data_IF_133308628857
#
_entry.id   IF_133308628857
#
_cell.length_a   1.000
_cell.length_b   1.000
_cell.length_c   1.000
_cell.angle_alpha   90.00
_cell.angle_beta   90.00
_cell.angle_gamma   90.00
#
_symmetry.space_group_name_H-M   'P 1'
#
loop_
_entity.id
_entity.type
_entity.pdbx_description
1 polymer ?
#
# COMPACT_ATOMS: atom_id res chain seq x y z
N UNK A 1 -3.88 -31.49 10.16
CA UNK A 1 -3.92 -31.48 8.58
C UNK A 1 -3.59 -32.23 7.35
N UNK A 2 -4.03 -33.06 7.02
CA UNK A 2 -3.54 -33.91 5.75
C UNK A 2 -3.61 -32.99 4.56
N UNK A 3 -2.65 -32.81 3.73
CA UNK A 3 -2.72 -32.11 2.34
C UNK A 3 -2.85 -33.59 1.53
N UNK A 4 -3.43 -34.05 0.95
CA UNK A 4 -3.99 -34.51 -0.19
C UNK A 4 -3.44 -34.39 -1.65
N UNK A 5 -2.29 -35.14 -2.31
CA UNK A 5 -2.18 -34.54 -3.69
C UNK A 5 -3.47 -34.94 -4.74
N UNK A 6 -3.52 -33.23 -5.08
CA UNK A 6 -4.75 -33.32 -6.33
C UNK A 6 -5.57 -32.83 -5.63
N UNK A 7 -6.09 -32.25 -4.43
CA UNK A 7 -6.81 -31.13 -3.90
C UNK A 7 -6.20 -29.84 -3.04
N UNK A 8 -6.42 -28.41 -3.19
CA UNK A 8 -6.58 -27.42 -2.59
C UNK A 8 -7.08 -27.03 -1.15
N UNK A 9 -6.35 -26.67 -0.38
CA UNK A 9 -7.18 -26.74 0.94
C UNK A 9 -8.39 -26.23 1.03
N UNK A 10 -9.22 -26.57 2.00
CA UNK A 10 -10.18 -26.42 1.86
C UNK A 10 -10.44 -26.49 3.92
N UNK A 11 -11.29 -25.54 3.89
CA UNK A 11 -11.92 -25.08 5.39
C UNK A 11 -12.62 -26.23 6.08
N UNK A 12 -12.56 -26.62 7.25
CA UNK A 12 -12.82 -27.68 7.93
C UNK A 12 -14.69 -27.50 7.86
N UNK A 13 -14.97 -26.70 8.11
CA UNK A 13 -16.36 -25.96 8.03
C UNK A 13 -17.51 -26.52 6.39
N UNK A 14 -16.55 -26.21 5.74
CA UNK A 14 -17.02 -26.51 4.22
C UNK A 14 -17.01 -28.00 3.74
N UNK A 15 -16.01 -28.67 4.34
CA UNK A 15 -16.06 -30.29 4.37
C UNK A 15 -16.69 -31.33 5.12
N UNK A 16 -17.32 -30.38 6.13
CA UNK A 16 -18.57 -30.94 6.80
C UNK A 16 -19.81 -30.35 6.27
N UNK A 17 -19.89 -29.83 5.10
CA UNK A 17 -21.20 -29.06 4.33
C UNK A 17 -21.87 -27.64 4.94
N UNK A 18 -21.21 -27.16 5.91
CA UNK A 18 -21.52 -25.95 6.31
C UNK A 18 -21.44 -25.25 5.24
N UNK A 19 -22.35 -24.19 5.68
CA UNK A 19 -22.50 -23.16 4.51
C UNK A 19 -21.79 -21.68 5.34
N UNK A 20 -21.30 -20.90 3.76
CA UNK A 20 -20.50 -19.58 4.52
C UNK A 20 -21.06 -18.29 3.96
N UNK A 21 -21.04 -17.35 4.70
CA UNK A 21 -21.39 -15.87 3.32
C UNK A 21 -20.23 -14.79 3.81
N UNK A 22 -20.38 -14.18 3.18
CA UNK A 22 -19.26 -12.55 3.15
C UNK A 22 -19.42 -11.55 2.42
N UNK A 23 -18.76 -10.33 2.56
CA UNK A 23 -18.62 -9.01 2.10
C UNK A 23 -17.70 -9.23 0.77
N UNK A 24 -18.03 -8.91 -0.24
CA UNK A 24 -17.05 -8.69 -1.61
C UNK A 24 -17.17 -6.98 -1.63
N UNK A 25 -15.51 -6.42 -1.75
CA UNK A 25 -15.41 -5.26 -1.35
C UNK A 25 -14.44 -4.84 -2.45
N UNK A 26 -14.70 -3.32 -2.89
CA UNK A 26 -13.54 -2.64 -3.76
C UNK A 26 -12.98 -1.84 -2.16
N UNK A 27 -11.97 -2.54 -1.72
CA UNK A 27 -11.33 -1.58 -0.35
C UNK A 27 -11.02 0.21 -0.78
N UNK A 28 -10.31 0.04 -2.20
CA UNK A 28 -10.40 1.64 -2.28
C UNK A 28 -11.66 2.74 -1.75
N UNK A 29 -12.55 1.98 -2.21
CA UNK A 29 -14.16 2.45 -2.19
C UNK A 29 -14.76 2.91 -0.94
N UNK A 30 -14.06 2.14 0.14
CA UNK A 30 -14.79 2.41 1.33
C UNK A 30 -14.28 3.32 2.01
N UNK A 31 -15.28 4.10 2.97
CA UNK A 31 -15.20 5.47 3.54
C UNK A 31 -15.62 5.01 4.99
N UNK A 32 -15.23 5.81 5.89
CA UNK A 32 -14.64 6.18 7.34
C UNK A 32 -14.52 7.29 7.76
N UNK A 33 -15.06 7.37 8.85
CA UNK A 33 -14.65 8.85 9.67
C UNK A 33 -13.02 8.90 9.82
N UNK A 34 -11.92 7.98 9.92
CA UNK A 34 -10.59 8.06 10.00
C UNK A 34 -10.18 7.44 8.65
N UNK A 35 -9.83 7.27 7.45
CA UNK A 35 -8.81 7.11 6.44
C UNK A 35 -9.22 8.36 5.69
N UNK A 36 -7.92 8.41 4.61
CA UNK A 36 -7.68 9.55 4.22
C UNK A 36 -8.26 10.02 2.83
N UNK A 37 -9.54 9.33 2.33
CA UNK A 37 -10.02 9.53 0.96
C UNK A 37 -10.30 8.48 0.18
N UNK A 38 -9.50 7.48 0.87
CA UNK A 38 -9.51 6.02 0.04
C UNK A 38 -9.53 4.83 1.15
N UNK A 39 -10.39 3.79 1.23
CA UNK A 39 -10.34 3.05 1.77
C UNK A 39 -8.96 2.17 2.30
N UNK A 40 -8.56 2.00 3.40
CA UNK A 40 -7.38 1.38 3.71
C UNK A 40 -7.05 0.64 4.56
N UNK A 41 -5.93 -0.15 5.47
CA UNK A 41 -6.03 -1.40 6.40
C UNK A 41 -6.57 -1.19 7.55
N UNK A 42 -6.74 -0.03 8.47
CA UNK A 42 -7.45 0.28 9.32
C UNK A 42 -9.02 -0.26 9.16
N UNK A 43 -9.28 0.51 8.00
CA UNK A 43 -10.61 0.17 7.47
C UNK A 43 -11.26 -1.36 7.26
N UNK A 44 -10.17 -1.64 6.32
CA UNK A 44 -10.28 -3.41 6.57
C UNK A 44 -10.32 -4.01 7.80
N UNK A 45 -9.32 -3.64 8.67
CA UNK A 45 -9.81 -4.25 9.79
C UNK A 45 -11.27 -4.30 10.48
N UNK A 46 -11.29 -3.25 10.78
CA UNK A 46 -12.19 -2.85 11.19
C UNK A 46 -14.18 -3.32 10.55
N UNK A 47 -13.76 -3.23 8.90
CA UNK A 47 -14.71 -4.08 8.18
C UNK A 47 -14.79 -5.88 8.56
N UNK A 48 -13.43 -6.52 8.97
CA UNK A 48 -13.28 -7.56 9.06
C UNK A 48 -14.46 -8.12 10.75
N UNK A 49 -13.96 -7.07 11.33
CA UNK A 49 -14.61 -7.06 12.83
C UNK A 49 -15.74 -6.73 12.69
N UNK A 50 -16.30 -5.75 11.94
CA UNK A 50 -17.95 -5.84 11.79
C UNK A 50 -18.67 -7.28 11.19
N UNK A 51 -18.03 -7.55 10.26
CA UNK A 51 -18.31 -8.59 9.41
C UNK A 51 -18.14 -9.91 10.74
N UNK A 52 -17.13 -10.06 10.72
CA UNK A 52 -17.05 -11.96 12.09
C UNK A 52 -18.13 -11.09 13.40
N UNK A 53 -18.33 -10.11 13.75
CA UNK A 53 -19.83 -10.44 14.49
C UNK A 53 -21.11 -10.34 14.25
N UNK A 54 -21.34 -10.40 12.79
CA UNK A 54 -22.39 -10.39 11.94
C UNK A 54 -22.42 -12.32 11.82
N UNK A 55 -21.48 -12.75 11.80
CA UNK A 55 -21.52 -14.21 11.12
C UNK A 55 -20.68 -14.53 10.01
N UNK A 56 -19.97 -13.35 9.28
CA UNK A 56 -19.56 -13.75 8.11
C UNK A 56 -18.33 -14.06 8.13
N UNK A 57 -18.29 -15.36 7.59
CA UNK A 57 -16.93 -16.08 7.33
C UNK A 57 -15.60 -15.40 6.76
N UNK A 58 -15.76 -14.41 5.44
CA UNK A 58 -14.84 -13.87 4.28
C UNK A 58 -15.17 -12.38 3.95
N UNK A 59 -14.16 -11.97 3.81
CA UNK A 59 -14.05 -10.17 3.18
C UNK A 59 -13.40 -10.40 2.12
N UNK A 60 -13.94 -10.39 0.84
CA UNK A 60 -13.19 -10.11 -0.17
C UNK A 60 -13.03 -8.75 -0.79
N UNK A 61 -11.06 -8.73 -1.49
CA UNK A 61 -10.86 -7.19 -1.61
C UNK A 61 -10.60 -7.49 -2.80
N UNK A 62 -10.50 -6.21 -3.42
CA UNK A 62 -9.72 -6.13 -4.89
C UNK A 62 -8.46 -6.51 -4.85
N UNK A 63 -7.65 -7.22 -5.62
CA UNK A 63 -6.12 -7.15 -5.73
C UNK A 63 -5.23 -5.66 -4.72
N UNK A 64 -4.54 -6.16 -4.40
CA UNK A 64 -4.09 -4.96 -3.60
C UNK A 64 -2.53 -4.51 -4.05
N UNK A 65 -2.14 -5.14 -4.94
CA UNK A 65 -0.96 -5.26 -5.67
C UNK A 65 -0.53 -3.34 -6.05
N UNK A 66 0.62 -3.59 -5.77
CA UNK A 66 1.65 -2.04 -6.03
C UNK A 66 1.24 -1.92 -7.36
N UNK A 67 0.63 -0.87 -7.91
CA UNK A 67 0.18 -0.27 -9.28
C UNK A 67 0.23 1.01 -9.06
N UNK A 68 0.51 1.89 -10.22
CA UNK A 68 0.14 3.21 -10.42
C UNK A 68 -1.33 3.47 -10.99
N UNK A 69 -2.88 2.22 -11.28
CA UNK A 69 -3.49 2.60 -11.80
C UNK A 69 -4.10 1.33 -11.51
N UNK A 70 -4.92 0.85 -12.40
CA UNK A 70 -5.73 -0.08 -12.22
C UNK A 70 -4.95 -1.23 -10.94
N UNK A 71 -5.91 -1.85 -10.41
CA UNK A 71 -5.45 -2.84 -9.66
C UNK A 71 -4.93 -4.13 -10.24
N UNK A 72 -5.61 -4.12 -11.97
CA UNK A 72 -5.44 -5.53 -12.41
C UNK A 72 -4.37 -5.38 -13.65
N UNK A 73 -3.73 -3.70 -13.22
CA UNK A 73 -2.14 -3.67 -13.91
C UNK A 73 -1.08 -3.44 -13.37
N UNK A 74 -1.05 -4.54 -12.27
CA UNK A 74 0.17 -4.48 -11.31
C UNK A 74 1.55 -4.43 -11.56
N UNK A 75 2.36 -3.50 -11.22
CA UNK A 75 3.53 -3.56 -11.35
C UNK A 75 4.03 -4.47 -10.31
N UNK A 76 3.68 -5.26 -9.63
CA UNK A 76 4.47 -6.72 -8.80
C UNK A 76 3.08 -6.94 -8.18
N UNK A 77 2.96 -8.40 -8.27
CA UNK A 77 1.68 -8.83 -7.69
C UNK A 77 2.13 -9.45 -6.20
N UNK A 78 3.95 -9.66 -6.05
CA UNK A 78 4.25 -9.97 -4.88
C UNK A 78 4.20 -8.53 -3.90
N UNK A 79 4.07 -7.25 -4.31
CA UNK A 79 4.07 -6.49 -2.74
C UNK A 79 2.59 -5.59 -3.38
N UNK A 80 2.60 -4.72 -2.27
CA UNK A 80 1.32 -4.22 -1.50
C UNK A 80 1.50 -2.49 -2.31
N UNK A 81 0.14 -1.95 -2.36
CA UNK A 81 -0.17 -0.75 -3.11
C UNK A 81 -0.10 -0.17 -1.58
N UNK A 82 0.99 1.37 -1.62
CA UNK A 82 1.47 2.03 -0.39
C UNK A 82 0.12 2.77 0.12
N UNK A 83 -1.12 2.99 -0.91
CA UNK A 83 -2.22 3.94 -0.97
C UNK A 83 -2.87 3.46 0.29
N UNK A 84 -2.86 1.73 0.54
CA UNK A 84 -3.38 1.55 1.81
C UNK A 84 -3.29 1.33 3.11
N UNK A 85 -2.29 1.67 3.01
CA UNK A 85 -1.46 1.90 4.60
C UNK A 85 -2.09 3.20 5.41
N UNK A 86 -2.79 2.82 6.28
CA UNK A 86 -3.54 3.16 7.89
C UNK A 86 -2.00 4.40 8.39
N UNK A 87 -1.58 5.53 7.63
CA UNK A 87 -0.76 6.12 8.31
C UNK A 87 -0.75 6.43 9.64
N UNK A 88 -1.95 6.75 9.93
CA UNK A 88 -1.57 7.05 11.28
C UNK A 88 -1.41 5.82 12.60
N UNK A 89 -1.94 4.76 11.86
CA UNK A 89 -1.83 3.27 12.58
C UNK A 89 -0.29 3.03 12.66
N UNK A 90 0.48 3.36 11.88
CA UNK A 90 2.38 3.29 12.12
C UNK A 90 3.07 3.13 13.18
N UNK A 91 3.53 2.32 13.78
CA UNK A 91 4.31 2.65 15.08
C UNK A 91 5.28 3.63 15.02
N UNK A 92 5.91 4.14 13.87
CA UNK A 92 6.58 5.26 13.59
C UNK A 92 6.27 6.64 13.79
N UNK A 93 4.76 6.76 13.13
CA UNK A 93 3.99 8.40 13.04
C UNK A 93 4.29 8.52 14.53
N UNK A 94 3.20 7.64 15.47
CA UNK A 94 3.90 7.95 16.92
C UNK A 94 4.70 8.59 17.47
N UNK A 95 6.50 8.63 16.74
CA UNK A 95 7.51 8.89 17.21
C UNK A 95 8.15 10.43 16.34
N UNK A 96 7.15 10.53 15.08
CA UNK A 96 7.50 11.54 14.10
C UNK A 96 6.53 12.87 14.24
N UNK A 97 7.10 13.88 15.50
CA UNK A 97 6.55 14.70 15.87
C UNK A 97 6.03 15.45 14.59
N UNK A 98 7.44 15.87 13.66
CA UNK A 98 7.57 16.31 12.53
C UNK A 98 6.15 16.03 11.64
N UNK A 99 5.95 14.62 11.65
CA UNK A 99 4.53 14.10 10.39
C UNK A 99 3.37 14.68 11.27
N UNK A 100 3.27 14.23 12.61
CA UNK A 100 1.80 15.05 13.93
C UNK A 100 1.81 16.34 13.28
N UNK A 101 2.66 17.15 13.36
CA UNK A 101 2.41 18.59 13.19
C UNK A 101 2.29 18.68 11.61
N UNK A 102 2.59 18.11 11.05
CA UNK A 102 2.09 18.50 9.81
C UNK A 102 0.57 18.17 9.32
N UNK A 103 0.58 17.00 9.69
CA UNK A 103 -1.04 16.49 9.81
C UNK A 103 -1.99 17.20 10.34
N UNK A 104 -1.70 18.27 11.76
CA UNK A 104 -2.22 18.91 12.42
C UNK A 104 -2.42 19.98 11.79
N UNK A 105 -1.96 20.49 10.87
CA UNK A 105 -2.06 21.98 9.73
C UNK A 105 -3.38 22.49 9.45
N UNK A 106 -3.75 23.59 9.42
CA UNK A 106 -5.48 24.02 8.90
C UNK A 106 -5.17 23.57 7.51
N UNK A 107 -4.08 23.62 6.77
CA UNK A 107 -4.03 23.18 5.10
C UNK A 107 -4.05 21.74 5.07
N UNK A 108 -3.56 20.82 5.80
CA UNK A 108 -3.55 19.57 5.80
C UNK A 108 -4.66 19.41 6.17
N UNK A 109 -5.49 19.10 6.80
CA UNK A 109 -7.10 19.43 7.69
C UNK A 109 -8.14 19.64 6.41
N UNK A 110 -7.81 21.21 5.87
CA UNK A 110 -8.96 21.38 5.02
C UNK A 110 -8.60 20.15 3.39
N UNK A 111 -7.53 20.16 3.19
CA UNK A 111 -7.33 18.88 1.98
C UNK A 111 -7.59 17.63 1.86
N UNK A 112 -7.35 17.22 3.21
CA UNK A 112 -7.89 15.98 3.62
C UNK A 112 -9.47 16.21 4.11
N UNK A 113 -9.95 16.82 4.65
CA UNK A 113 -11.61 17.13 4.50
C UNK A 113 -11.73 16.95 2.69
N UNK A 114 -11.22 17.76 2.18
CA UNK A 114 -11.97 17.95 0.58
C UNK A 114 -11.73 16.43 0.05
N UNK A 115 -10.87 15.62 -0.05
CA UNK A 115 -9.99 14.22 -0.47
C UNK A 115 -11.61 13.33 0.15
N UNK A 116 -11.92 13.50 1.33
CA UNK A 116 -12.93 12.03 2.01
C UNK A 116 -14.29 12.83 1.54
N UNK A 117 -14.78 14.34 1.07
CA UNK A 117 -15.92 14.31 0.83
C UNK A 117 -15.74 14.04 -0.89
N UNK A 118 -15.15 13.94 -1.31
CA UNK A 118 -14.63 14.56 -2.90
C UNK A 118 -16.05 12.92 -3.45
N UNK A 119 -16.68 12.58 -4.32
CA UNK A 119 -17.78 11.63 -4.46
C UNK A 119 -16.77 10.46 -5.78
N UNK A 120 -15.71 10.96 -6.07
CA UNK A 120 -14.77 9.87 -6.42
C UNK A 120 -13.49 9.89 -5.84
N UNK A 121 -12.64 8.97 -5.73
CA UNK A 121 -11.44 8.63 -5.03
C UNK A 121 -10.34 9.41 -5.82
N UNK A 122 -10.01 10.49 -5.25
CA UNK A 122 -8.57 11.08 -5.60
C UNK A 122 -7.66 10.53 -5.61
N UNK A 123 -7.08 9.41 -6.37
CA UNK A 123 -5.55 8.80 -6.23
C UNK A 123 -4.70 9.70 -6.30
N UNK A 124 -4.32 10.91 -6.88
CA UNK A 124 -3.36 11.84 -6.97
C UNK A 124 -2.98 12.70 -5.79
N UNK A 125 -4.45 13.00 -5.26
CA UNK A 125 -4.33 14.28 -3.91
C UNK A 125 -4.16 12.95 -3.04
N UNK A 126 -4.44 11.74 -2.66
CA UNK A 126 -4.40 11.10 -1.68
C UNK A 126 -2.73 10.36 -1.39
N UNK A 127 -2.59 10.14 -2.69
CA UNK A 127 -0.89 9.46 -3.14
C UNK A 127 -0.28 10.56 -2.21
N UNK A 128 0.02 11.92 -2.76
CA UNK A 128 0.71 13.70 -2.28
C UNK A 128 0.34 13.39 -1.23
N UNK A 129 -0.56 13.80 -0.29
CA UNK A 129 -0.74 13.08 1.48
C UNK A 129 -0.57 12.33 1.80
N UNK A 130 -0.61 10.76 1.57
CA UNK A 130 0.31 9.96 2.49
C UNK A 130 1.97 9.99 2.10
N UNK A 131 2.69 10.06 1.37
CA UNK A 131 3.94 10.44 0.38
C UNK A 131 4.80 11.37 1.35
N UNK A 132 3.89 12.72 1.49
CA UNK A 132 4.34 14.07 2.53
C UNK A 132 4.90 13.33 4.32
N UNK A 133 3.45 12.59 4.81
CA UNK A 133 3.91 12.00 5.55
C UNK A 133 4.57 11.09 6.05
N UNK A 134 4.43 10.03 5.20
CA UNK A 134 5.67 8.80 5.28
C UNK A 134 7.23 9.10 4.96
N UNK A 135 6.83 10.45 4.52
CA UNK A 135 8.55 10.81 3.97
C UNK A 135 9.42 11.18 5.14
N UNK A 136 8.40 11.95 6.41
CA UNK A 136 8.80 12.66 7.66
C UNK A 136 9.00 11.41 8.55
N UNK A 137 7.86 10.60 8.25
CA UNK A 137 7.71 9.11 9.35
C UNK A 137 9.39 8.56 8.72
N UNK A 138 9.56 8.02 7.89
CA UNK A 138 10.66 6.96 6.97
C UNK A 138 12.16 7.86 7.73
N UNK A 139 12.35 9.42 7.97
CA UNK A 139 13.15 10.40 8.17
C UNK A 139 13.22 10.31 9.31
N UNK A 140 12.71 10.23 10.23
CA UNK A 140 12.77 10.20 11.64
C UNK A 140 13.09 8.74 12.04
N UNK A 141 12.30 7.61 11.44
CA UNK A 141 12.65 6.47 12.16
C UNK A 141 13.70 5.92 11.15
N UNK A 142 14.41 6.02 10.43
CA UNK A 142 15.69 5.43 9.81
C UNK A 142 15.60 4.27 9.72
N UNK A 143 14.72 3.41 9.26
CA UNK A 143 14.79 1.71 9.56
C UNK A 143 16.52 1.29 8.39
N UNK A 144 16.36 0.44 9.37
CA UNK A 144 17.80 -0.21 9.28
C UNK A 144 17.81 -1.20 7.95
N UNK A 145 17.72 -1.06 6.59
CA UNK A 145 17.55 -2.16 6.00
C UNK A 145 18.87 -3.11 5.41
N UNK A 146 18.80 -4.33 4.97
CA UNK A 146 19.98 -5.02 4.55
C UNK A 146 20.45 -5.07 3.23
N UNK A 147 19.51 -5.18 2.44
CA UNK A 147 19.93 -5.03 0.91
C UNK A 147 18.32 -5.03 0.47
N UNK A 148 18.38 -3.45 -0.11
CA UNK A 148 17.05 -3.46 -1.10
C UNK A 148 16.51 -4.27 -2.27
N UNK A 149 15.49 -4.59 -2.33
CA UNK A 149 14.84 -5.24 -3.51
C UNK A 149 14.64 -4.88 -4.64
N UNK A 150 14.84 -5.37 -5.63
CA UNK A 150 14.41 -5.29 -7.12
C UNK A 150 13.61 -4.13 -7.69
N UNK A 151 12.37 -4.38 -6.65
CA UNK A 151 10.90 -3.84 -6.42
C UNK A 151 11.20 -2.18 -6.09
N UNK A 152 12.00 -2.84 -5.17
CA UNK A 152 12.18 -0.95 -4.43
C UNK A 152 13.42 -0.10 -5.41
N UNK A 153 14.30 -1.06 -5.71
CA UNK A 153 14.70 0.07 -6.93
C UNK A 153 14.24 0.38 -7.87
N UNK A 154 12.96 -0.52 -8.41
CA UNK A 154 12.64 -0.13 -9.80
C UNK A 154 11.27 1.58 -9.58
N UNK A 155 10.49 0.96 -8.24
CA UNK A 155 10.05 2.15 -7.75
C UNK A 155 10.69 3.49 -7.65
N UNK A 156 11.83 3.61 -7.45
CA UNK A 156 12.96 5.06 -7.43
C UNK A 156 13.50 5.16 -8.80
N UNK A 157 13.48 4.01 -9.32
CA UNK A 157 13.73 4.82 -11.15
C UNK A 157 12.13 5.08 -11.55
N UNK A 158 11.67 4.86 -11.51
CA UNK A 158 9.85 4.87 -12.05
C UNK A 158 9.70 6.41 -11.28
N UNK A 159 10.12 6.88 -10.19
CA UNK A 159 9.60 7.76 -9.63
C UNK A 159 10.23 9.24 -10.38
N UNK A 160 11.66 8.54 -10.76
CA UNK A 160 12.47 9.53 -11.21
C UNK A 160 11.90 9.66 -12.92
N UNK A 161 12.02 8.79 -13.94
CA UNK A 161 11.80 8.54 -14.67
C UNK A 161 9.85 8.49 -15.28
N UNK A 162 9.37 8.41 -14.39
CA UNK A 162 8.03 7.59 -14.86
C UNK A 162 7.69 6.90 -15.58
N UNK A 163 6.45 6.67 -16.14
CA UNK A 163 6.29 5.29 -17.56
C UNK A 163 6.42 4.03 -17.05
N UNK A 164 6.70 3.01 -17.99
CA UNK A 164 7.07 1.87 -17.81
C UNK A 164 8.91 2.03 -17.93
N UNK A 165 9.43 0.72 -17.82
CA UNK A 165 10.67 0.48 -18.11
C UNK A 165 11.03 0.49 -18.90
N UNK A 166 10.32 0.33 -20.31
CA UNK A 166 10.24 0.56 -22.03
C UNK A 166 10.61 1.73 -22.00
N UNK A 167 10.36 2.74 -21.57
CA UNK A 167 10.59 4.08 -21.85
C UNK A 167 11.70 5.06 -21.20
N UNK A 168 12.34 4.22 -20.61
CA UNK A 168 13.52 4.60 -19.75
C UNK A 168 14.65 4.62 -20.44
N UNK A 169 16.13 5.53 -20.01
CA UNK A 169 17.18 5.41 -20.60
C UNK A 169 17.58 3.24 -20.86
N UNK A 170 18.05 3.32 -22.25
CA UNK A 170 18.44 1.68 -22.33
C UNK A 170 19.31 1.14 -20.94
N UNK A 171 20.32 1.96 -20.53
CA UNK A 171 20.83 1.47 -19.06
C UNK A 171 20.24 1.01 -18.15
N UNK A 172 19.07 1.59 -17.75
CA UNK A 172 18.47 1.47 -16.97
C UNK A 172 17.11 0.18 -17.45
N UNK A 173 17.29 -0.17 -18.12
CA UNK A 173 16.36 -1.69 -18.72
C UNK A 173 16.73 -2.64 -18.40
N UNK A 174 18.06 -3.08 -18.05
CA UNK A 174 18.07 -4.20 -17.53
C UNK A 174 18.39 -4.20 -15.52
N UNK A 175 17.68 -4.76 -15.24
CA UNK A 175 17.88 -4.86 -13.40
C UNK A 175 19.54 -5.31 -13.37
N UNK A 176 19.60 -5.99 -14.50
CA UNK A 176 21.39 -6.84 -14.03
C UNK A 176 22.40 -5.65 -14.10
N UNK A 177 21.94 -4.04 -14.75
CA UNK A 177 23.21 -3.78 -15.15
C UNK A 177 24.15 -2.68 -14.14
N UNK A 178 25.22 -2.07 -14.59
CA UNK A 178 26.06 -1.43 -14.16
C UNK A 178 25.60 -0.11 -13.46
N UNK A 179 24.54 0.82 -14.24
CA UNK A 179 24.10 1.61 -14.20
C UNK A 179 22.94 1.45 -13.15
N UNK A 180 21.59 0.46 -13.03
CA UNK A 180 20.89 0.22 -12.14
C UNK A 180 21.90 0.30 -10.73
N UNK A 181 22.70 -0.55 -10.53
CA UNK A 181 23.55 -0.92 -9.68
C UNK A 181 24.29 0.64 -8.76
N UNK A 182 24.50 1.25 -9.73
CA UNK A 182 25.64 2.57 -9.48
C UNK A 182 24.54 3.55 -9.08
N UNK A 183 22.92 3.50 -9.69
CA UNK A 183 21.79 3.73 -9.09
C UNK A 183 21.43 4.05 -7.90
N UNK A 184 21.57 2.19 -7.45
CA UNK A 184 20.77 2.38 -6.51
C UNK A 184 21.66 2.87 -4.80
N UNK A 185 22.88 2.62 -5.53
CA UNK A 185 24.13 3.14 -4.43
C UNK A 185 23.94 4.82 -4.11
N UNK A 186 23.98 5.17 -5.43
CA UNK A 186 23.76 7.19 -5.06
C UNK A 186 22.30 7.37 -4.68
N UNK A 187 21.32 6.81 -4.99
CA UNK A 187 20.00 7.03 -4.44
C UNK A 187 19.33 6.20 -3.02
N UNK A 188 20.60 5.72 -2.33
CA UNK A 188 20.46 4.94 -1.32
C UNK A 188 19.20 4.68 -0.29
N UNK A 189 18.66 6.07 0.34
CA UNK A 189 17.90 6.57 0.75
C UNK A 189 16.48 6.24 0.29
N UNK A 190 16.50 6.73 -1.26
CA UNK A 190 15.15 6.89 -1.60
C UNK A 190 14.90 5.47 -2.14
N UNK A 191 15.74 4.49 -2.50
CA UNK A 191 15.15 3.12 -2.42
C UNK A 191 15.13 2.41 -1.07
N UNK A 192 15.55 3.20 -0.18
CA UNK A 192 15.19 2.84 1.22
C UNK A 192 14.09 2.81 1.89
N UNK A 193 13.64 4.20 1.35
CA UNK A 193 11.93 4.75 1.43
C UNK A 193 10.91 3.77 0.51
N UNK A 194 11.49 3.24 -0.44
CA UNK A 194 10.43 2.34 -1.12
C UNK A 194 10.31 0.74 -0.65
N UNK A 195 11.74 0.36 -0.21
CA UNK A 195 11.23 -1.11 0.56
C UNK A 195 11.18 -0.61 2.02
N UNK A 196 10.61 -0.03 2.54
CA UNK A 196 9.80 0.26 3.93
C UNK A 196 8.52 0.22 3.61
#
# INVERSE_FOLDING_TARGET
MKLEAGRCYEPELLSQGGRVWGFMVQLYGVRSKRNWGIGDFGDLRALVEFAAARGAAVVGVNPLHATQGSPYSPSSRLALNFLYLDVEALPEYAQSAAAQRLVKTKAFQRKLEQLRKAPLVDYAGVAVLKLNVLGLIFKDAKPRLERPSTFAIFEALREKYGGGWESWPREYRDPGSRAVRKFAKKNAQRVAFHEW
#
